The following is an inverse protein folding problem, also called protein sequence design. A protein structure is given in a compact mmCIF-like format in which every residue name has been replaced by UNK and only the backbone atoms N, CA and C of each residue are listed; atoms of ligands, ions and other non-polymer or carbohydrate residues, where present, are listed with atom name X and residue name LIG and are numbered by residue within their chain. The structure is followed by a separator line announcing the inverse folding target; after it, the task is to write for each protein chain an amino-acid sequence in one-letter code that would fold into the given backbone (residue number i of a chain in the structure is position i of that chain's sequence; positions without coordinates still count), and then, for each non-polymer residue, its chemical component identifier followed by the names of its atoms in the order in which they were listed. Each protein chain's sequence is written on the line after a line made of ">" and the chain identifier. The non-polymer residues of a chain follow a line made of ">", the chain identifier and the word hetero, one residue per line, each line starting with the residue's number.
data_IF_326395407516
#
_entry.id   IF_326395407516
#
_cell.length_a   1.000
_cell.length_b   1.000
_cell.length_c   1.000
_cell.angle_alpha   90.00
_cell.angle_beta   90.00
_cell.angle_gamma   90.00
#
_symmetry.space_group_name_H-M   'P 1'
#
loop_
_entity.id
_entity.type
_entity.pdbx_description
1 polymer ?
#
# COMPACT_ATOMS: atom_id res chain seq x y z
N UNK A 1 -4.51 10.62 -28.26
CA UNK A 1 -5.25 11.43 -27.42
C UNK A 1 -5.24 12.96 -27.40
N UNK A 2 -3.92 13.90 -27.54
CA UNK A 2 -3.90 15.23 -27.91
C UNK A 2 -4.93 15.95 -28.91
N UNK A 3 -5.35 15.18 -29.98
CA UNK A 3 -6.10 15.80 -30.69
C UNK A 3 -7.62 16.06 -30.12
N UNK A 4 -8.12 14.70 -29.42
CA UNK A 4 -9.45 14.48 -28.53
C UNK A 4 -9.62 16.37 -27.14
N UNK A 5 -8.07 16.14 -26.91
CA UNK A 5 -8.36 17.46 -25.72
C UNK A 5 -8.82 18.83 -26.08
N UNK A 6 -8.17 18.59 -27.29
CA UNK A 6 -7.77 20.20 -27.93
C UNK A 6 -9.61 20.58 -28.70
N UNK A 7 -10.20 19.29 -29.34
CA UNK A 7 -11.48 19.31 -29.92
C UNK A 7 -12.86 19.65 -28.55
N UNK A 8 -12.20 19.28 -27.60
CA UNK A 8 -12.74 19.59 -26.06
C UNK A 8 -12.81 21.07 -25.35
N UNK A 9 -11.75 21.28 -25.43
CA UNK A 9 -11.46 22.43 -25.05
C UNK A 9 -12.17 23.59 -25.83
N UNK A 10 -11.83 23.46 -27.65
CA UNK A 10 -12.38 24.26 -28.51
C UNK A 10 -14.01 24.36 -28.11
N UNK A 11 -14.36 23.21 -28.02
CA UNK A 11 -16.07 23.04 -27.29
C UNK A 11 -16.76 24.07 -25.96
N UNK A 12 -15.92 23.44 -25.01
CA UNK A 12 -16.00 24.13 -23.56
C UNK A 12 -16.00 26.05 -23.98
N UNK A 13 -14.86 26.53 -24.71
CA UNK A 13 -14.87 27.77 -25.09
C UNK A 13 -15.32 28.66 -25.68
N UNK A 14 -15.99 28.16 -26.95
CA UNK A 14 -17.26 28.02 -27.17
C UNK A 14 -19.27 28.10 -26.91
N UNK A 15 -18.34 26.91 -25.74
CA UNK A 15 -20.13 26.55 -25.03
C UNK A 15 -19.68 28.59 -24.09
N UNK A 16 -18.84 28.70 -23.31
CA UNK A 16 -18.80 30.18 -22.58
C UNK A 16 -18.86 31.15 -23.56
N UNK A 17 -18.69 31.39 -24.59
CA UNK A 17 -18.74 32.25 -25.61
C UNK A 17 -20.54 32.61 -25.79
N UNK A 18 -21.06 31.82 -25.82
CA UNK A 18 -22.60 31.54 -26.63
C UNK A 18 -23.36 31.34 -25.38
N UNK A 19 -22.76 31.25 -24.25
CA UNK A 19 -23.78 31.45 -22.38
C UNK A 19 -23.69 32.90 -22.34
N UNK A 20 -24.31 33.70 -23.48
CA UNK A 20 -24.23 35.40 -23.32
C UNK A 20 -24.83 35.75 -22.68
N UNK A 21 -25.86 35.29 -22.36
CA UNK A 21 -26.52 35.81 -20.69
C UNK A 21 -25.90 35.69 -19.58
N UNK A 22 -26.13 36.78 -18.74
CA UNK A 22 -25.06 37.15 -17.37
C UNK A 22 -25.40 36.76 -16.43
N UNK A 23 -26.70 35.78 -16.63
CA UNK A 23 -27.96 35.30 -15.74
C UNK A 23 -26.82 34.52 -14.37
N UNK A 24 -25.98 33.48 -14.89
CA UNK A 24 -24.95 32.62 -13.92
C UNK A 24 -23.36 32.70 -13.78
N UNK A 25 -23.28 33.82 -13.07
CA UNK A 25 -21.71 34.18 -12.64
C UNK A 25 -21.18 32.83 -12.52
N UNK A 26 -21.52 31.75 -11.45
CA UNK A 26 -21.46 30.38 -11.30
C UNK A 26 -21.30 29.43 -12.14
N UNK A 27 -21.64 29.22 -13.43
CA UNK A 27 -21.86 28.31 -14.13
C UNK A 27 -21.13 28.72 -15.33
N UNK A 28 -20.25 30.10 -15.30
CA UNK A 28 -19.54 30.50 -16.07
C UNK A 28 -18.04 30.60 -15.36
N UNK A 29 -18.10 30.51 -13.88
CA UNK A 29 -16.89 30.17 -13.60
C UNK A 29 -16.72 28.53 -13.07
N UNK A 30 -17.35 27.57 -13.11
CA UNK A 30 -17.15 26.86 -13.43
C UNK A 30 -16.73 25.84 -14.49
N UNK A 31 -17.67 26.43 -15.59
CA UNK A 31 -16.61 26.04 -17.21
C UNK A 31 -15.74 27.00 -17.43
N UNK A 32 -14.96 27.78 -16.89
CA UNK A 32 -13.76 28.87 -17.14
C UNK A 32 -12.87 27.50 -16.01
N UNK A 33 -13.55 26.99 -14.99
CA UNK A 33 -12.43 26.16 -14.02
C UNK A 33 -12.15 24.87 -14.78
N UNK A 34 -13.43 24.21 -15.92
CA UNK A 34 -13.26 23.07 -16.48
C UNK A 34 -12.15 23.44 -17.61
N UNK A 35 -12.58 24.27 -18.26
CA UNK A 35 -11.39 25.05 -19.12
C UNK A 35 -9.81 25.03 -18.57
N UNK A 36 -9.79 25.86 -17.15
CA UNK A 36 -8.84 25.68 -16.90
C UNK A 36 -7.91 24.27 -16.77
N UNK A 37 -8.64 23.37 -16.08
CA UNK A 37 -7.99 22.11 -15.85
C UNK A 37 -8.12 21.02 -16.77
N UNK A 38 -8.51 21.37 -17.95
CA UNK A 38 -8.01 20.78 -19.83
C UNK A 38 -6.50 20.89 -20.13
N UNK A 39 -6.76 22.54 -20.09
CA UNK A 39 -5.86 23.14 -20.31
C UNK A 39 -4.22 22.90 -19.69
N UNK A 40 -4.33 22.89 -18.30
CA UNK A 40 -3.02 22.26 -17.72
C UNK A 40 -2.71 21.03 -17.75
N UNK A 41 -3.58 19.85 -17.89
CA UNK A 41 -3.56 18.62 -18.48
C UNK A 41 -3.43 18.53 -19.71
N UNK A 42 -3.57 19.79 -21.22
CA UNK A 42 -2.57 19.63 -22.40
C UNK A 42 -1.20 20.27 -22.03
N UNK A 43 -1.05 21.06 -21.30
CA UNK A 43 0.00 21.73 -21.22
C UNK A 43 1.35 20.65 -20.85
N UNK A 44 0.95 19.68 -19.48
CA UNK A 44 1.04 19.00 -19.11
C UNK A 44 1.62 18.04 -20.30
N UNK A 45 0.92 17.58 -20.76
CA UNK A 45 1.39 16.43 -22.14
C UNK A 45 1.82 17.26 -22.89
N UNK A 46 2.06 18.72 -23.50
CA UNK A 46 3.11 18.79 -24.50
C UNK A 46 4.08 19.46 -23.76
N UNK A 47 4.53 19.54 -22.32
CA UNK A 47 6.39 19.49 -22.00
C UNK A 47 6.63 18.18 -21.63
N UNK A 48 6.07 17.35 -20.86
CA UNK A 48 6.72 16.38 -20.39
C UNK A 48 6.56 15.16 -20.85
N UNK A 49 5.30 14.98 -22.33
CA UNK A 49 5.03 14.10 -22.92
C UNK A 49 5.87 14.19 -24.71
N UNK A 50 6.54 15.13 -24.28
CA UNK A 50 7.14 15.51 -25.95
C UNK A 50 8.59 14.97 -25.97
N UNK A 51 8.88 14.97 -24.58
CA UNK A 51 10.19 14.77 -24.02
C UNK A 51 10.84 12.94 -24.23
N UNK A 52 9.29 12.01 -23.93
CA UNK A 52 8.91 10.57 -24.25
C UNK A 52 8.58 10.54 -25.96
N UNK A 53 9.46 10.52 -26.72
CA UNK A 53 9.73 9.85 -27.30
C UNK A 53 9.83 8.40 -27.01
N UNK A 54 9.23 7.52 -26.43
CA UNK A 54 9.34 5.86 -26.48
C UNK A 54 10.00 5.83 -27.80
N UNK A 55 11.47 5.25 -27.84
CA UNK A 55 11.72 4.41 -29.00
C UNK A 55 12.25 3.68 -29.03
N UNK A 56 10.56 3.23 -29.25
CA UNK A 56 9.93 1.23 -29.26
C UNK A 56 11.34 0.87 -30.02
N UNK A 57 12.63 1.39 -31.16
CA UNK A 57 13.02 0.60 -32.03
C UNK A 57 14.64 0.26 -31.41
N UNK A 58 14.73 0.82 -30.09
CA UNK A 58 16.32 0.79 -29.85
C UNK A 58 15.94 0.54 -28.14
N UNK A 59 15.07 -0.12 -27.66
CA UNK A 59 14.79 -0.99 -26.40
C UNK A 59 14.93 -2.91 -26.60
N UNK A 60 16.31 -3.20 -27.15
CA UNK A 60 16.20 -4.70 -27.37
C UNK A 60 15.24 -5.48 -26.29
N UNK A 61 14.99 -4.89 -25.42
CA UNK A 61 13.85 -5.65 -24.02
C UNK A 61 12.37 -6.33 -24.41
N UNK A 62 11.71 -4.41 -25.73
CA UNK A 62 10.71 -4.54 -25.87
C UNK A 62 10.25 -5.41 -27.57
N UNK A 63 11.55 -5.65 -28.25
CA UNK A 63 11.60 -7.15 -29.62
C UNK A 63 11.47 -8.37 -28.71
N UNK A 64 12.28 -8.71 -27.65
CA UNK A 64 12.08 -9.65 -27.04
C UNK A 64 11.17 -10.02 -26.76
N UNK A 65 10.25 -9.15 -26.02
CA UNK A 65 9.00 -9.50 -25.55
C UNK A 65 7.76 -9.66 -26.49
N UNK A 66 8.08 -8.88 -27.81
CA UNK A 66 6.98 -9.02 -28.87
C UNK A 66 7.37 -10.21 -29.17
N UNK A 67 8.37 -11.18 -29.52
CA UNK A 67 8.79 -12.08 -30.13
C UNK A 67 8.56 -13.42 -28.65
N UNK A 68 8.56 -13.07 -27.83
CA UNK A 68 7.93 -14.04 -26.79
C UNK A 68 6.31 -14.09 -26.77
N UNK A 69 5.63 -13.06 -26.90
CA UNK A 69 4.48 -12.93 -27.04
C UNK A 69 3.72 -13.80 -28.11
N UNK A 70 4.29 -13.18 -29.13
CA UNK A 70 3.95 -14.29 -30.39
C UNK A 70 3.94 -15.28 -30.63
N UNK A 71 5.39 -16.34 -29.78
CA UNK A 71 5.27 -17.64 -29.61
C UNK A 71 4.53 -18.27 -28.59
N UNK A 72 3.93 -17.19 -27.62
CA UNK A 72 2.83 -18.28 -26.44
C UNK A 72 1.24 -18.11 -27.24
N UNK A 73 1.44 -16.98 -27.90
CA UNK A 73 -0.12 -16.70 -28.68
C UNK A 73 -0.29 -17.66 -29.68
N UNK A 74 1.17 -18.66 -30.64
CA UNK A 74 0.67 -19.50 -31.47
C UNK A 74 0.81 -21.18 -31.11
N UNK A 75 1.83 -21.33 -29.88
CA UNK A 75 1.62 -22.68 -29.08
C UNK A 75 0.33 -22.79 -27.99
N UNK A 76 -0.51 -21.87 -27.41
CA UNK A 76 -1.61 -22.53 -26.60
C UNK A 76 -2.89 -22.51 -27.66
N UNK A 77 -2.75 -22.34 -29.24
CA UNK A 77 -3.92 -22.81 -29.61
C UNK A 77 -4.72 -24.26 -29.61
N UNK A 78 -3.68 -24.85 -29.16
CA UNK A 78 -3.61 -26.47 -29.26
C UNK A 78 -4.27 -26.91 -27.65
N UNK A 79 -4.11 -26.06 -27.07
CA UNK A 79 -4.67 -26.61 -25.28
C UNK A 79 -5.81 -26.38 -25.21
N UNK A 80 -7.11 -27.45 -25.17
CA UNK A 80 -8.15 -26.57 -24.82
C UNK A 80 -8.73 -25.62 -23.68
N UNK A 81 -8.96 -24.75 -23.76
CA UNK A 81 -9.66 -23.96 -22.76
C UNK A 81 -10.45 -24.31 -21.41
N UNK A 82 -11.18 -25.34 -21.96
CA UNK A 82 -12.21 -26.01 -20.77
C UNK A 82 -11.67 -27.16 -19.80
N UNK A 83 -11.04 -27.16 -18.93
CA UNK A 83 -10.65 -28.68 -18.00
C UNK A 83 -12.10 -28.87 -17.98
N UNK A 84 -12.23 -30.86 -18.36
CA UNK A 84 -13.20 -31.12 -18.55
C UNK A 84 -13.89 -31.23 -17.05
N UNK A 85 -12.79 -31.38 -16.65
CA UNK A 85 -13.13 -31.93 -14.29
C UNK A 85 -13.04 -30.67 -13.74
N UNK A 86 -14.26 -29.82 -13.51
CA UNK A 86 -14.30 -28.27 -13.18
C UNK A 86 -14.67 -29.14 -11.54
N UNK A 87 -14.94 -30.34 -11.17
CA UNK A 87 -14.73 -30.87 -9.53
C UNK A 87 -13.88 -31.04 -8.89
N UNK A 88 -12.76 -31.76 -9.76
CA UNK A 88 -11.49 -32.25 -9.01
C UNK A 88 -10.51 -31.30 -8.07
N UNK A 89 -10.79 -30.08 -8.11
CA UNK A 89 -10.29 -28.73 -7.03
C UNK A 89 -10.50 -29.18 -5.97
N UNK A 90 -9.85 -30.22 -5.20
CA UNK A 90 -10.72 -30.08 -4.40
C UNK A 90 -9.89 -29.34 -3.18
N UNK A 91 -10.59 -28.39 -2.78
CA UNK A 91 -9.67 -27.58 -1.36
C UNK A 91 -9.43 -27.93 -0.81
N UNK A 92 -8.71 -28.12 0.22
CA UNK A 92 -8.06 -28.62 0.90
C UNK A 92 -8.30 -28.71 2.52
N UNK A 93 -9.89 -28.57 2.74
CA UNK A 93 -10.32 -28.27 3.73
C UNK A 93 -10.47 -29.40 5.13
N UNK A 94 -11.25 -29.05 6.22
CA UNK A 94 -11.13 -30.12 7.18
C UNK A 94 -11.85 -31.53 6.92
N UNK A 95 -12.65 -31.22 6.04
CA UNK A 95 -13.38 -32.40 5.49
C UNK A 95 -12.44 -33.74 4.73
N UNK A 96 -11.80 -32.76 4.14
CA UNK A 96 -10.60 -34.19 3.12
C UNK A 96 -9.82 -35.39 4.39
N UNK A 97 -9.65 -34.50 5.52
CA UNK A 97 -9.02 -35.42 6.10
C UNK A 97 -10.46 -36.13 7.38
N UNK A 98 -11.20 -36.04 7.49
CA UNK A 98 -12.54 -36.50 7.36
C UNK A 98 -13.12 -37.46 6.96
N UNK A 99 -12.81 -37.67 5.60
CA UNK A 99 -13.15 -38.86 4.84
C UNK A 99 -11.66 -39.72 4.70
N UNK A 100 -10.32 -39.24 4.72
CA UNK A 100 -9.44 -40.13 4.70
C UNK A 100 -9.46 -40.72 5.78
N UNK A 101 -9.60 -40.32 6.93
CA UNK A 101 -10.10 -41.18 8.15
C UNK A 101 -10.94 -42.39 8.73
N UNK A 102 -11.84 -42.17 8.08
CA UNK A 102 -13.11 -42.65 7.56
C UNK A 102 -12.51 -44.10 6.63
N UNK A 103 -11.47 -44.27 5.73
CA UNK A 103 -11.04 -45.55 5.08
C UNK A 103 -10.33 -45.80 5.13
N UNK A 104 -9.49 -45.33 7.25
CA UNK A 104 -8.59 -46.22 7.52
C UNK A 104 -8.90 -47.54 8.33
N UNK A 105 -8.56 -48.69 8.18
CA UNK A 105 -8.58 -49.89 8.57
C UNK A 105 -8.38 -49.62 10.23
N UNK A 106 -9.41 -49.07 11.16
CA UNK A 106 -9.25 -49.58 12.75
C UNK A 106 -9.01 -50.70 12.91
N UNK A 107 -7.27 -50.87 13.68
CA UNK A 107 -7.74 -52.07 14.92
C UNK A 107 -8.09 -51.43 16.16
N UNK A 108 -9.04 -52.27 16.42
CA UNK A 108 -8.92 -52.04 18.29
C UNK A 108 -7.71 -51.12 19.19
N UNK A 109 -6.77 -51.38 19.16
CA UNK A 109 -6.05 -51.30 19.38
C UNK A 109 -5.67 -49.79 19.07
N UNK A 110 -5.55 -49.34 17.83
CA UNK A 110 -5.60 -47.70 17.58
C UNK A 110 -6.47 -46.53 18.41
N UNK A 111 -7.39 -47.03 18.51
CA UNK A 111 -8.83 -46.28 19.20
C UNK A 111 -8.51 -45.95 20.82
N UNK A 112 -7.46 -46.67 21.09
CA UNK A 112 -7.26 -46.42 22.81
C UNK A 112 -6.13 -44.96 22.95
N UNK A 113 -5.07 -45.13 21.98
CA UNK A 113 -4.01 -44.35 21.26
C UNK A 113 -4.87 -43.41 21.54
N UNK A 114 -5.80 -42.98 20.23
CA UNK A 114 -6.21 -41.71 19.51
C UNK A 114 -7.16 -41.19 21.14
N UNK A 115 -7.70 -41.94 21.78
CA UNK A 115 -8.22 -41.08 23.04
C UNK A 115 -7.46 -40.57 23.88
N UNK A 116 -6.51 -41.22 24.22
CA UNK A 116 -5.39 -40.49 24.91
C UNK A 116 -4.75 -39.00 24.39
N UNK A 117 -4.46 -39.27 23.09
CA UNK A 117 -4.05 -38.04 22.20
C UNK A 117 -4.84 -37.28 22.42
N UNK A 118 -6.21 -37.37 22.19
CA UNK A 118 -7.28 -36.07 22.09
C UNK A 118 -7.51 -35.82 23.57
N UNK A 119 -7.65 -36.31 24.69
CA UNK A 119 -7.87 -36.18 25.70
C UNK A 119 -6.91 -34.96 27.17
N UNK A 120 -5.31 -34.85 26.05
CA UNK A 120 -4.46 -34.23 27.14
C UNK A 120 -3.72 -33.24 26.20
N UNK A 121 -4.20 -32.03 26.03
CA UNK A 121 -3.51 -31.10 25.67
C UNK A 121 -1.95 -30.62 26.21
N UNK A 122 -0.96 -31.86 26.10
CA UNK A 122 0.73 -31.60 26.17
C UNK A 122 0.83 -29.68 25.96
N UNK A 123 0.86 -28.91 26.77
CA UNK A 123 1.55 -27.42 26.86
C UNK A 123 2.93 -27.86 26.77
N UNK A 124 3.87 -28.02 25.68
CA UNK A 124 5.49 -27.84 26.01
C UNK A 124 5.84 -26.46 26.44
N UNK A 125 6.16 -26.39 27.21
CA UNK A 125 6.84 -24.70 27.16
C UNK A 125 7.52 -24.31 26.24
N UNK A 126 7.73 -23.90 25.57
CA UNK A 126 8.32 -23.91 24.11
C UNK A 126 9.96 -23.09 24.57
N UNK A 127 10.81 -23.56 24.32
CA UNK A 127 11.87 -23.42 25.23
C UNK A 127 12.67 -22.48 23.96
N UNK A 128 12.38 -20.92 24.20
CA UNK A 128 12.87 -19.82 23.41
C UNK A 128 14.08 -19.27 23.91
N UNK A 129 14.50 -19.80 25.04
CA UNK A 129 15.41 -19.33 25.80
C UNK A 129 17.23 -19.81 25.29
N UNK A 130 16.60 -20.95 24.67
CA UNK A 130 18.47 -21.94 23.93
C UNK A 130 18.65 -21.31 22.87
N UNK A 131 17.88 -20.28 22.18
CA UNK A 131 18.82 -19.83 20.62
C UNK A 131 18.61 -17.98 20.62
N UNK A 132 18.86 -17.51 21.96
CA UNK A 132 18.89 -15.80 21.94
C UNK A 132 20.16 -15.62 21.96
N UNK A 133 20.57 -14.54 21.11
CA UNK A 133 22.02 -14.37 21.14
C UNK A 133 22.20 -13.92 22.39
N UNK A 134 23.10 -13.82 23.22
CA UNK A 134 23.17 -13.69 24.23
C UNK A 134 24.22 -12.26 24.41
N UNK A 135 22.82 -11.09 24.45
CA UNK A 135 23.53 -9.54 24.53
C UNK A 135 24.53 -9.50 24.91
N UNK A 136 25.74 -9.45 24.55
CA UNK A 136 26.76 -8.82 25.61
C UNK A 136 26.92 -7.08 25.25
N UNK A 137 26.77 -6.65 25.92
CA UNK A 137 26.30 -4.89 26.35
C UNK A 137 28.15 -4.69 25.93
N UNK A 138 28.24 -4.13 24.14
CA UNK A 138 29.39 -3.64 24.44
C UNK A 138 29.02 -2.26 23.42
N UNK A 139 28.88 -1.32 24.29
CA UNK A 139 29.10 0.28 24.11
C UNK A 139 29.89 0.70 22.87
N UNK A 140 29.21 -0.01 21.58
CA UNK A 140 30.20 0.43 20.07
C UNK A 140 30.27 1.91 19.88
N UNK A 141 30.25 2.86 20.05
CA UNK A 141 30.25 4.31 19.57
C UNK A 141 30.96 4.32 18.00
N UNK A 142 30.04 3.82 17.09
CA UNK A 142 30.31 3.63 15.77
C UNK A 142 29.41 5.20 14.95
N UNK A 143 30.36 5.71 14.66
CA UNK A 143 29.46 7.04 13.65
C UNK A 143 29.43 6.26 12.56
N UNK A 144 27.79 6.09 12.42
CA UNK A 144 27.14 5.53 10.89
C UNK A 144 27.64 7.01 10.08
N UNK A 145 28.63 6.69 9.34
CA UNK A 145 28.63 7.38 8.11
C UNK A 145 27.02 7.08 7.48
N UNK A 146 26.59 7.77 7.11
CA UNK A 146 25.22 8.13 6.50
C UNK A 146 25.57 7.68 5.03
N UNK A 147 24.73 6.42 4.80
CA UNK A 147 24.77 5.97 3.56
C UNK A 147 24.41 6.97 2.32
N UNK A 148 24.42 6.82 1.14
CA UNK A 148 23.82 8.13 0.21
C UNK A 148 22.51 7.38 -0.01
N UNK A 149 22.14 6.55 0.02
CA UNK A 149 20.97 5.96 0.41
C UNK A 149 19.99 6.11 1.79
N UNK A 150 20.29 6.97 2.33
CA UNK A 150 19.51 7.65 3.76
C UNK A 150 18.78 8.99 3.08
N UNK A 151 19.75 9.69 2.33
CA UNK A 151 19.06 11.34 2.13
C UNK A 151 18.36 10.75 1.34
N UNK A 152 18.43 9.66 0.44
CA UNK A 152 16.95 10.05 -0.89
C UNK A 152 15.42 9.04 0.24
N UNK A 153 15.71 8.45 1.02
CA UNK A 153 14.82 7.64 1.99
C UNK A 153 13.99 8.72 2.69
N UNK A 154 13.31 10.03 2.39
CA UNK A 154 12.31 11.37 2.99
C UNK A 154 11.00 10.71 3.21
N UNK A 155 10.95 9.30 3.38
CA UNK A 155 9.24 8.86 3.63
C UNK A 155 9.53 8.28 5.17
N UNK A 156 8.64 8.33 6.06
CA UNK A 156 8.40 7.91 7.28
C UNK A 156 8.02 6.25 7.27
N UNK A 157 9.03 5.92 7.37
CA UNK A 157 9.47 3.92 7.16
C UNK A 157 8.21 3.40 8.77
N UNK A 158 6.87 3.67 8.66
CA UNK A 158 6.32 3.28 10.15
C UNK A 158 6.17 2.00 9.81
N UNK A 159 6.66 1.24 11.01
CA UNK A 159 6.75 -0.46 11.21
C UNK A 159 5.00 -0.63 10.98
N UNK A 160 4.59 -2.06 11.00
CA UNK A 160 3.22 -2.37 10.54
C UNK A 160 3.04 -2.46 12.34
N UNK A 161 3.38 -2.96 13.06
CA UNK A 161 3.03 -2.71 14.50
C UNK A 161 2.89 -1.47 14.95
N UNK A 162 4.03 0.14 15.12
CA UNK A 162 3.71 0.91 15.34
C UNK A 162 2.31 1.63 14.63
N UNK A 163 2.00 1.10 13.59
CA UNK A 163 1.31 1.66 12.54
C UNK A 163 0.02 0.70 13.05
N UNK A 164 -0.12 0.19 13.35
CA UNK A 164 -1.35 -0.74 14.43
C UNK A 164 -1.60 0.03 15.72
N UNK A 165 -0.54 -0.04 15.88
CA UNK A 165 -1.05 0.79 17.85
C UNK A 165 -1.46 2.08 17.29
N UNK A 166 -0.70 2.93 16.65
CA UNK A 166 -1.12 4.42 16.34
C UNK A 166 -2.37 4.55 15.75
N UNK A 167 -2.89 3.73 15.12
CA UNK A 167 -4.17 3.43 14.38
C UNK A 167 -5.13 3.20 16.04
N UNK A 168 -5.03 2.46 16.69
CA UNK A 168 -5.73 1.77 17.51
C UNK A 168 -5.92 2.88 19.09
N UNK A 169 -4.33 3.76 19.09
CA UNK A 169 -4.44 4.27 20.21
C UNK A 169 -4.77 5.95 19.98
N UNK A 170 -4.16 6.27 19.11
CA UNK A 170 -4.24 7.82 18.64
C UNK A 170 -5.11 7.49 17.70
N UNK A 171 -5.44 7.16 16.70
CA UNK A 171 -6.68 7.83 16.02
C UNK A 171 -8.11 7.19 16.08
N UNK A 172 -8.22 6.49 17.20
CA UNK A 172 -9.38 5.80 17.81
C UNK A 172 -10.00 5.00 16.64
N UNK A 173 -9.19 3.91 16.01
CA UNK A 173 -9.20 2.73 15.21
C UNK A 173 -9.34 3.35 13.25
N UNK A 174 -9.00 5.00 13.42
CA UNK A 174 -9.22 5.69 11.93
C UNK A 174 -8.40 5.31 11.37
N UNK A 175 -7.96 4.54 10.18
CA UNK A 175 -6.88 4.26 9.59
C UNK A 175 -6.76 5.69 8.36
N UNK A 176 -7.80 6.16 8.28
CA UNK A 176 -7.86 7.29 7.16
C UNK A 176 -7.20 8.21 7.44
N UNK A 177 -7.94 8.72 9.09
CA UNK A 177 -7.11 9.78 9.16
C UNK A 177 -5.79 9.96 9.98
N UNK A 178 -5.02 8.34 10.11
CA UNK A 178 -3.75 8.19 10.25
C UNK A 178 -2.84 8.11 9.21
N UNK A 179 -3.51 7.58 7.75
CA UNK A 179 -2.90 7.98 6.51
C UNK A 179 -2.89 9.50 5.88
N UNK A 180 -4.07 10.17 6.40
CA UNK A 180 -4.00 11.45 6.23
C UNK A 180 -2.97 12.21 7.09
N UNK A 181 -2.50 12.16 8.14
CA UNK A 181 -1.79 13.22 8.83
C UNK A 181 -0.04 12.30 8.38
N UNK A 182 0.14 11.07 8.45
CA UNK A 182 1.56 10.62 7.67
C UNK A 182 1.64 11.26 6.19
N UNK A 183 0.96 11.52 5.48
CA UNK A 183 0.78 12.23 4.36
C UNK A 183 1.20 13.67 4.05
N UNK A 184 0.58 14.47 5.16
CA UNK A 184 0.76 15.51 5.18
C UNK A 184 2.38 15.46 6.53
N UNK A 185 2.73 14.59 7.23
CA UNK A 185 3.83 14.93 8.11
C UNK A 185 5.07 14.49 6.75
N UNK A 186 4.68 13.91 5.54
CA UNK A 186 5.71 13.61 4.54
C UNK A 186 5.93 14.49 3.59
N UNK A 187 4.91 15.93 3.29
CA UNK A 187 5.08 17.10 3.09
C UNK A 187 6.02 18.17 3.75
N UNK A 188 5.59 17.81 5.09
CA UNK A 188 6.48 18.45 5.73
C UNK A 188 7.99 18.63 5.71
N UNK A 189 8.88 19.36 5.95
CA UNK A 189 10.06 19.68 5.33
C UNK A 189 10.96 20.04 7.08
N UNK A 190 10.15 20.48 8.22
CA UNK A 190 11.30 20.61 9.06
C UNK A 190 10.30 20.13 10.54
N UNK A 191 11.01 19.65 11.40
CA UNK A 191 10.57 19.08 13.15
C UNK A 191 9.88 20.00 13.56
N UNK A 192 10.02 21.21 13.95
CA UNK A 192 9.02 22.43 14.59
C UNK A 192 7.89 22.22 14.37
N UNK A 193 7.76 22.45 12.59
CA UNK A 193 6.41 22.08 12.15
C UNK A 193 5.58 21.16 11.96
N UNK A 194 5.92 19.85 12.03
CA UNK A 194 5.51 18.59 12.34
C UNK A 194 5.25 18.66 13.78
N UNK A 195 5.73 18.69 14.27
CA UNK A 195 5.43 19.09 16.30
C UNK A 195 3.99 19.42 16.10
N UNK A 196 4.54 20.92 16.31
CA UNK A 196 3.45 22.06 15.39
C UNK A 196 1.67 21.52 15.11
N UNK A 197 1.86 20.89 13.93
CA UNK A 197 0.77 20.09 13.39
C UNK A 197 -0.23 19.47 14.26
N UNK A 198 0.89 18.45 14.73
CA UNK A 198 0.86 17.15 15.85
C UNK A 198 -0.51 18.09 16.83
N UNK A 199 0.15 18.78 17.62
CA UNK A 199 -0.23 19.85 18.78
C UNK A 199 -1.37 20.59 18.76
N UNK A 200 -1.46 21.32 17.30
CA UNK A 200 -2.58 22.27 17.07
C UNK A 200 -3.78 21.23 16.48
N UNK A 201 -3.50 20.18 15.43
CA UNK A 201 -4.45 20.06 14.70
C UNK A 201 -4.40 18.70 14.86
N UNK A 202 -4.23 17.87 15.16
CA UNK A 202 -4.32 16.04 15.36
C UNK A 202 -4.86 16.08 16.89
N UNK A 203 -3.82 16.44 17.82
CA UNK A 203 -4.47 16.05 19.04
C UNK A 203 -5.80 16.72 19.40
N UNK A 204 -5.96 17.89 19.21
CA UNK A 204 -7.43 18.44 19.49
C UNK A 204 -8.14 17.17 19.33
N UNK A 205 -8.06 16.88 18.47
CA UNK A 205 -9.75 15.86 17.65
C UNK A 205 -9.22 14.41 18.34
N UNK A 206 -7.85 14.19 18.69
CA UNK A 206 -8.25 13.01 19.77
C UNK A 206 -8.32 12.49 21.12
N UNK A 207 -9.07 14.15 21.60
CA UNK A 207 -8.80 13.96 23.25
C UNK A 207 -7.77 14.07 23.86
N UNK A 208 -6.58 14.98 22.62
CA UNK A 208 -5.15 15.06 23.38
C UNK A 208 -4.64 13.84 23.69
N UNK A 209 -4.91 13.05 23.20
CA UNK A 209 -4.41 11.49 23.70
C UNK A 209 -4.30 11.34 25.21
N UNK A 210 -5.25 12.09 25.86
CA UNK A 210 -5.18 11.72 27.06
C UNK A 210 -5.19 10.00 28.04
N UNK A 211 -3.97 9.94 28.61
CA UNK A 211 -3.98 8.68 29.10
C UNK A 211 -3.11 7.52 28.26
N UNK A 212 -2.59 8.07 26.93
CA UNK A 212 -1.62 7.62 25.84
C UNK A 212 -0.61 7.89 25.91
N UNK A 213 0.44 8.47 26.93
CA UNK A 213 1.29 9.33 26.39
C UNK A 213 2.84 8.32 26.03
N UNK A 214 2.86 6.85 26.31
CA UNK A 214 4.03 6.61 25.72
C UNK A 214 3.50 5.98 24.15
N UNK A 215 2.45 5.91 23.46
CA UNK A 215 2.17 6.24 22.49
C UNK A 215 2.38 7.14 21.59
N UNK A 216 2.09 8.55 22.33
CA UNK A 216 2.79 9.29 21.81
C UNK A 216 3.82 10.37 21.99
N UNK A 217 4.86 9.80 22.72
CA UNK A 217 6.29 10.01 22.82
C UNK A 217 7.27 9.34 21.43
N UNK A 218 6.13 7.29 21.12
CA UNK A 218 6.83 6.79 19.98
C UNK A 218 6.61 7.45 18.84
N UNK A 219 5.45 7.89 18.88
CA UNK A 219 4.73 8.54 17.95
C UNK A 219 5.72 9.96 17.45
N UNK A 220 5.93 11.07 18.24
CA UNK A 220 6.78 12.17 18.11
C UNK A 220 8.13 11.87 18.07
N UNK A 221 8.90 10.42 18.48
CA UNK A 221 10.56 9.87 18.23
C UNK A 221 10.49 9.60 16.60
N UNK A 222 9.52 8.69 16.46
CA UNK A 222 9.47 8.41 15.05
C UNK A 222 9.52 10.15 14.03
N UNK A 223 8.63 10.54 14.50
CA UNK A 223 8.83 11.75 13.47
C UNK A 223 9.61 12.74 13.31
N UNK A 224 10.72 12.44 14.89
CA UNK A 224 12.26 13.18 14.91
C UNK A 224 13.45 12.23 13.68
N UNK A 225 12.80 11.15 13.85
CA UNK A 225 13.84 10.29 13.30
C UNK A 225 13.78 10.79 11.59
N UNK A 226 12.80 11.01 11.16
CA UNK A 226 12.45 11.33 10.26
C UNK A 226 13.39 12.73 9.09
N UNK A 227 13.80 13.23 11.00
CA UNK A 227 14.73 14.58 10.37
C UNK A 227 15.84 14.57 10.56
N UNK A 228 16.03 13.10 10.86
CA UNK A 228 17.75 12.81 11.76
C UNK A 228 18.67 12.66 10.92
#
# INVERSE_FOLDING_TARGET
>A
MKKQLKKKLVKIATNIITADDISDITEMYAASKELYEKLAVLKFIEEELNDIEIDVSKNAIAAKFEELANAVMHENKHVPESNPHQEDIIIPGMDTIKDMVSEMPMSAEAEDVFADFMAKPALMKNDKELFMPVETEQKVNEEVKKSVNETFQKEIKVGLNDRLAFVKHLFNNNMEDYNRVISQLNTIATEERSISFIVNMVKPDYNHWAGKEEYENRFMELIARKFS
#
